data_IF_909104119239
#
_entry.id   IF_909104119239
#
_cell.length_a   1.000
_cell.length_b   1.000
_cell.length_c   1.000
_cell.angle_alpha   90.00
_cell.angle_beta   90.00
_cell.angle_gamma   90.00
#
_symmetry.space_group_name_H-M   'P 1'
#
loop_
_entity.id
_entity.type
_entity.pdbx_description
1 polymer ?
#
# COMPACT_ATOMS: atom_id res chain seq x y z
N UNK A 1 3.52 -65.74 -10.46
CA UNK A 1 3.35 -64.48 -11.28
C UNK A 1 2.03 -64.24 -11.92
N UNK A 2 1.18 -63.47 -11.23
CA UNK A 2 0.19 -63.38 -12.57
C UNK A 2 0.62 -62.43 -13.74
N UNK A 3 0.45 -62.77 -14.78
CA UNK A 3 0.52 -62.65 -15.97
C UNK A 3 -0.56 -61.27 -16.46
N UNK A 4 -0.25 -60.06 -16.31
CA UNK A 4 -0.75 -58.88 -16.46
C UNK A 4 -1.45 -59.12 -18.39
N UNK A 5 -2.55 -58.90 -18.27
CA UNK A 5 -3.10 -59.25 -19.86
C UNK A 5 -2.30 -57.94 -20.61
N UNK A 6 -2.46 -58.51 -22.29
CA UNK A 6 -2.45 -56.95 -23.26
C UNK A 6 -2.55 -55.71 -22.96
N UNK A 7 -4.16 -55.63 -22.40
CA UNK A 7 -4.70 -54.31 -22.55
C UNK A 7 -4.64 -53.92 -21.31
N UNK A 8 -4.06 -54.52 -19.65
CA UNK A 8 -3.19 -54.22 -18.74
C UNK A 8 -2.05 -53.59 -18.94
N UNK A 9 -1.31 -54.21 -19.92
CA UNK A 9 0.58 -53.31 -20.50
C UNK A 9 0.19 -51.89 -20.66
N UNK A 10 -0.87 -51.95 -21.73
CA UNK A 10 -0.57 -50.86 -23.17
C UNK A 10 -1.37 -49.95 -21.94
N UNK A 11 -2.57 -50.09 -21.06
CA UNK A 11 -3.36 -49.10 -19.92
C UNK A 11 -1.75 -48.60 -19.02
N UNK A 12 -1.16 -49.65 -18.38
CA UNK A 12 0.09 -48.78 -17.82
C UNK A 12 1.32 -48.61 -18.35
N UNK A 13 1.59 -49.15 -19.79
CA UNK A 13 2.59 -48.38 -20.39
C UNK A 13 1.94 -46.73 -20.88
N UNK A 14 0.90 -46.33 -21.12
CA UNK A 14 -0.05 -44.77 -21.30
C UNK A 14 0.12 -44.03 -20.33
N UNK A 15 -0.11 -44.59 -18.91
CA UNK A 15 -0.48 -44.17 -17.74
C UNK A 15 1.33 -43.45 -17.44
N UNK A 16 2.35 -44.54 -17.89
CA UNK A 16 3.83 -43.99 -17.00
C UNK A 16 4.33 -42.93 -18.70
N UNK A 17 3.79 -43.28 -20.16
CA UNK A 17 3.93 -42.19 -20.92
C UNK A 17 3.21 -41.06 -20.51
N UNK A 18 2.22 -40.84 -20.18
CA UNK A 18 1.58 -39.50 -19.99
C UNK A 18 1.91 -38.64 -18.82
N UNK A 19 2.32 -39.34 -18.16
CA UNK A 19 3.14 -39.15 -16.41
C UNK A 19 4.43 -38.55 -16.67
N UNK A 20 5.28 -38.67 -17.81
CA UNK A 20 6.31 -38.43 -18.15
C UNK A 20 5.93 -36.64 -18.99
N UNK A 21 5.24 -37.04 -19.75
CA UNK A 21 4.95 -35.71 -20.62
C UNK A 21 4.33 -34.78 -19.66
N UNK A 22 2.92 -34.88 -19.19
CA UNK A 22 2.59 -34.45 -17.83
C UNK A 22 3.59 -33.36 -17.06
N UNK A 23 4.83 -34.21 -16.71
CA UNK A 23 6.36 -33.82 -15.66
C UNK A 23 7.26 -33.04 -16.45
N UNK A 24 7.35 -33.01 -17.65
CA UNK A 24 7.86 -32.12 -18.36
C UNK A 24 7.79 -30.66 -18.82
N UNK A 25 6.05 -30.61 -19.01
CA UNK A 25 5.43 -29.80 -19.16
C UNK A 25 4.70 -28.93 -18.07
N UNK A 26 4.85 -29.75 -17.28
CA UNK A 26 4.79 -28.34 -15.72
C UNK A 26 5.80 -28.53 -15.45
N UNK A 27 6.93 -28.71 -15.56
CA UNK A 27 8.76 -27.99 -15.21
C UNK A 27 8.77 -26.98 -16.08
N UNK A 28 8.37 -26.88 -17.76
CA UNK A 28 8.71 -25.87 -18.36
C UNK A 28 7.32 -25.07 -17.93
N UNK A 29 6.50 -25.05 -17.91
CA UNK A 29 5.30 -24.02 -17.49
C UNK A 29 5.62 -23.30 -16.34
N UNK A 30 6.09 -24.19 -15.01
CA UNK A 30 6.21 -22.99 -14.05
C UNK A 30 7.17 -22.43 -13.63
N UNK A 31 8.29 -22.05 -14.58
CA UNK A 31 8.94 -20.81 -14.25
C UNK A 31 8.31 -19.76 -15.72
N UNK A 32 7.98 -20.06 -16.70
CA UNK A 32 7.05 -19.05 -17.42
C UNK A 32 5.78 -18.59 -16.20
N UNK A 33 4.92 -19.28 -15.59
CA UNK A 33 4.04 -18.61 -14.38
C UNK A 33 4.68 -18.15 -13.82
N UNK A 34 5.66 -17.74 -13.28
CA UNK A 34 6.22 -17.56 -12.11
C UNK A 34 6.91 -15.94 -12.64
N UNK A 35 7.31 -16.30 -14.09
CA UNK A 35 7.70 -14.69 -14.74
C UNK A 35 6.83 -14.04 -14.19
N UNK A 36 5.58 -14.32 -14.30
CA UNK A 36 4.16 -13.13 -14.66
C UNK A 36 3.98 -13.25 -13.23
N UNK A 37 4.54 -13.55 -12.07
CA UNK A 37 4.31 -13.40 -10.56
C UNK A 37 5.31 -12.47 -10.07
N UNK A 38 5.34 -11.85 -9.76
CA UNK A 38 6.37 -10.41 -8.95
C UNK A 38 6.77 -10.99 -8.28
N UNK A 39 8.18 -11.49 -7.76
CA UNK A 39 8.64 -11.49 -6.86
C UNK A 39 8.00 -10.97 -5.13
N UNK A 40 8.34 -11.91 -4.06
CA UNK A 40 7.75 -11.41 -3.29
C UNK A 40 9.03 -10.15 -2.34
N UNK A 41 8.11 -9.14 -2.26
CA UNK A 41 9.82 -8.34 -2.34
C UNK A 41 10.42 -8.10 -1.18
N UNK A 42 11.91 -8.26 -0.82
CA UNK A 42 12.31 -8.33 0.23
C UNK A 42 11.47 -7.37 1.16
N UNK A 43 10.93 -7.14 1.96
CA UNK A 43 10.69 -5.99 3.19
C UNK A 43 11.82 -6.08 3.38
N UNK A 44 12.77 -5.10 3.31
CA UNK A 44 14.34 -4.54 3.61
C UNK A 44 13.93 -3.48 4.14
N UNK A 45 13.05 -3.18 5.21
CA UNK A 45 13.47 -2.02 6.63
C UNK A 45 11.94 -2.56 7.34
N UNK A 46 12.86 -2.25 8.49
CA UNK A 46 12.38 -2.98 10.18
C UNK A 46 11.35 -1.65 10.13
N UNK A 47 10.19 -1.74 10.78
CA UNK A 47 8.98 -1.19 11.07
C UNK A 47 8.92 0.37 10.42
N UNK A 48 8.40 0.12 8.92
CA UNK A 48 7.44 0.77 8.27
C UNK A 48 7.69 1.11 7.31
N UNK A 49 7.83 2.69 6.30
CA UNK A 49 8.23 2.76 4.92
C UNK A 49 8.41 4.57 5.10
N UNK A 50 9.40 4.76 4.87
CA UNK A 50 10.06 6.45 4.74
C UNK A 50 8.60 7.07 4.10
N UNK A 51 8.61 8.10 4.80
CA UNK A 51 7.87 9.36 4.31
C UNK A 51 8.62 10.00 2.82
N UNK A 52 8.12 10.36 1.99
CA UNK A 52 8.67 11.14 0.60
C UNK A 52 8.10 12.77 -0.02
N UNK A 53 8.54 13.46 -0.32
CA UNK A 53 8.02 14.33 -1.27
C UNK A 53 7.90 13.87 -2.61
N UNK A 54 7.43 14.70 -3.60
CA UNK A 54 6.89 14.65 -4.81
C UNK A 54 8.43 14.14 -5.89
N UNK A 55 9.37 15.01 -5.28
CA UNK A 55 10.54 14.62 -6.00
C UNK A 55 11.43 13.46 -5.28
N UNK A 56 11.19 12.28 -4.51
CA UNK A 56 11.48 11.07 -3.98
C UNK A 56 12.54 11.39 -3.07
N UNK A 57 12.99 12.33 -2.31
CA UNK A 57 13.27 12.75 -1.43
C UNK A 57 12.81 12.27 0.33
N UNK A 58 13.60 12.08 1.01
CA UNK A 58 13.19 12.00 2.46
C UNK A 58 12.56 12.97 3.20
N UNK A 59 11.56 12.85 3.78
CA UNK A 59 11.03 13.86 4.64
C UNK A 59 11.69 13.90 5.71
N UNK A 60 12.36 15.26 6.38
CA UNK A 60 13.04 15.31 7.59
C UNK A 60 12.45 15.75 8.22
N UNK A 61 12.31 15.58 9.91
CA UNK A 61 11.40 16.49 10.54
C UNK A 61 11.49 17.92 10.78
N UNK A 62 12.94 18.31 11.04
CA UNK A 62 13.49 19.15 10.95
C UNK A 62 13.26 20.54 10.00
N UNK A 63 13.43 19.64 8.91
CA UNK A 63 12.94 20.74 7.28
C UNK A 63 11.37 20.93 7.58
N UNK A 64 10.56 19.80 8.03
CA UNK A 64 9.15 20.35 8.09
C UNK A 64 8.35 21.58 8.72
N UNK A 65 9.26 21.51 9.89
CA UNK A 65 8.56 22.34 10.97
C UNK A 65 9.80 23.52 10.88
N UNK A 66 11.07 23.32 10.08
CA UNK A 66 11.70 25.16 9.87
C UNK A 66 10.93 26.06 9.07
N UNK A 67 10.27 26.64 9.83
CA UNK A 67 9.49 27.51 9.45
C UNK A 67 8.12 28.76 9.80
N UNK A 68 7.94 28.54 11.27
CA UNK A 68 6.89 29.78 11.97
C UNK A 68 7.44 29.37 13.81
N UNK A 69 6.87 30.53 14.08
CA UNK A 69 6.53 30.24 15.45
C UNK A 69 5.18 29.10 15.91
N UNK A 70 5.25 28.63 17.09
CA UNK A 70 4.29 27.71 16.69
C UNK A 70 3.22 27.74 17.10
N UNK A 71 2.27 27.71 15.66
CA UNK A 71 0.54 28.15 15.46
C UNK A 71 0.08 26.71 15.99
N UNK A 72 -0.87 26.95 16.64
CA UNK A 72 -2.07 25.56 16.98
C UNK A 72 -2.87 25.16 15.56
N UNK A 73 -2.20 26.04 14.48
CA UNK A 73 -3.05 25.97 12.62
C UNK A 73 -2.59 24.61 12.46
N UNK A 74 -3.43 23.54 12.05
CA UNK A 74 -2.92 21.76 11.50
C UNK A 74 -2.69 22.21 10.11
N UNK A 75 -1.24 22.22 9.80
CA UNK A 75 -0.90 22.13 8.70
C UNK A 75 -0.96 20.57 7.78
N UNK A 76 -1.43 20.41 6.77
CA UNK A 76 -1.36 19.06 6.21
C UNK A 76 -0.41 18.77 4.94
N UNK A 77 0.47 18.16 5.33
CA UNK A 77 1.40 17.82 3.67
C UNK A 77 1.03 16.57 3.11
N UNK A 78 0.71 16.88 1.69
CA UNK A 78 0.96 15.34 0.89
C UNK A 78 2.14 15.10 0.76
N UNK A 79 2.47 13.65 1.26
CA UNK A 79 3.93 12.53 0.84
C UNK A 79 3.28 11.45 0.75
N UNK A 80 4.46 10.93 0.30
CA UNK A 80 4.65 9.48 -0.84
C UNK A 80 4.73 8.45 0.22
N UNK A 81 3.75 7.67 0.80
CA UNK A 81 3.94 6.51 1.82
C UNK A 81 5.10 5.25 1.06
N UNK A 82 6.54 5.00 1.15
CA UNK A 82 6.96 4.36 -0.05
C UNK A 82 8.15 4.83 -0.72
N UNK A 83 8.67 4.13 -2.36
CA UNK A 83 9.43 4.59 -3.09
C UNK A 83 8.23 5.42 -4.18
N UNK A 84 9.14 6.08 -4.86
CA UNK A 84 8.16 6.70 -5.79
C UNK A 84 7.72 5.65 -7.03
N UNK A 85 6.08 5.49 -7.60
CA UNK A 85 6.11 4.95 -8.57
C UNK A 85 4.87 3.71 -7.60
N UNK A 86 5.29 3.56 -6.16
CA UNK A 86 5.05 1.91 -5.81
C UNK A 86 4.61 2.66 -4.30
N UNK A 87 4.80 3.81 -4.11
CA UNK A 87 4.05 4.74 -2.49
C UNK A 87 2.72 4.97 -2.63
N UNK A 88 1.94 4.79 -1.49
CA UNK A 88 0.83 5.49 -1.36
C UNK A 88 0.70 6.83 -1.24
N UNK A 89 0.06 8.12 -1.46
CA UNK A 89 -0.54 9.24 -1.41
C UNK A 89 -0.76 9.40 0.34
N UNK A 90 -0.14 10.15 0.84
CA UNK A 90 -0.70 10.62 3.01
C UNK A 90 -0.54 11.60 3.25
N UNK A 91 -1.17 11.70 3.77
CA UNK A 91 -1.27 13.28 4.55
C UNK A 91 -0.54 13.32 5.65
N UNK A 92 0.41 14.07 5.91
CA UNK A 92 1.06 14.02 6.84
C UNK A 92 0.19 15.14 8.05
N UNK A 93 -0.13 15.50 9.31
CA UNK A 93 -0.58 16.03 9.63
C UNK A 93 -0.07 16.69 10.79
N UNK A 94 0.61 18.06 10.62
CA UNK A 94 1.36 18.60 11.46
C UNK A 94 1.36 20.00 12.02
N UNK A 95 1.37 20.74 13.25
CA UNK A 95 1.40 22.42 13.36
C UNK A 95 2.71 22.22 13.03
N UNK A 96 3.35 24.22 13.35
CA UNK A 96 4.41 24.21 13.12
C UNK A 96 5.74 23.91 14.49
N UNK A 97 5.12 23.15 15.15
CA UNK A 97 5.57 22.82 16.51
C UNK A 97 5.97 21.48 16.25
N UNK A 98 5.37 20.42 16.54
CA UNK A 98 4.73 18.70 16.76
C UNK A 98 4.23 18.44 15.15
N UNK A 99 4.74 17.09 14.92
CA UNK A 99 3.93 16.02 14.04
C UNK A 99 3.21 15.30 14.62
N UNK A 100 2.18 15.12 14.13
CA UNK A 100 0.53 14.39 14.69
C UNK A 100 1.29 12.81 14.51
N UNK A 101 1.01 11.80 15.33
CA UNK A 101 1.16 10.50 15.84
C UNK A 101 0.28 9.90 14.56
N UNK A 102 -0.02 10.12 13.89
CA UNK A 102 -0.94 9.69 12.62
C UNK A 102 -0.43 10.57 11.40
N UNK A 103 -0.81 9.82 10.38
CA UNK A 103 -0.88 10.12 9.37
C UNK A 103 -2.66 9.62 7.97
N UNK A 104 -3.31 10.37 7.72
CA UNK A 104 -4.55 10.29 6.68
C UNK A 104 -3.77 9.37 5.29
N UNK A 105 -4.36 8.55 5.06
CA UNK A 105 -4.31 8.24 3.81
C UNK A 105 -5.10 9.04 2.64
N UNK A 106 -4.35 9.76 1.59
CA UNK A 106 -5.18 10.33 0.36
C UNK A 106 -5.74 9.76 -0.68
N UNK A 107 -5.83 8.48 -0.16
CA UNK A 107 -6.38 7.28 -1.60
C UNK A 107 -8.04 7.11 -1.40
N UNK A 108 -9.01 7.61 -1.81
CA UNK A 108 -10.34 7.35 -1.93
C UNK A 108 -10.59 6.15 -1.98
N UNK A 109 -11.55 5.23 -0.60
CA UNK A 109 -11.86 4.07 -0.75
C UNK A 109 -12.76 3.62 -1.58
N UNK A 110 -13.14 4.01 -2.28
CA UNK A 110 -14.25 3.96 -3.41
C UNK A 110 -13.82 3.36 -4.43
N UNK A 111 -12.63 4.00 -5.20
CA UNK A 111 -12.26 3.64 -6.53
C UNK A 111 -10.82 4.03 -6.58
N UNK A 112 -10.24 4.38 -5.67
CA UNK A 112 -8.41 4.86 -5.04
C UNK A 112 -7.90 6.05 -5.57
N UNK A 113 -9.00 7.29 -5.93
CA UNK A 113 -9.01 8.06 -6.42
C UNK A 113 -7.79 9.41 -4.81
N UNK A 114 -7.36 9.89 -5.78
CA UNK A 114 -6.61 10.70 -4.82
C UNK A 114 -7.70 12.07 -3.92
N UNK A 115 -7.33 12.38 -2.58
CA UNK A 115 -8.27 13.12 -1.91
C UNK A 115 -7.75 14.29 -1.79
N UNK A 116 -8.49 15.49 -2.10
CA UNK A 116 -7.48 16.82 -1.97
C UNK A 116 -7.98 17.35 -0.71
N UNK A 117 -7.23 17.48 0.31
CA UNK A 117 -7.75 18.45 1.69
C UNK A 117 -7.83 19.44 0.91
N UNK A 118 -9.27 20.41 1.15
CA UNK A 118 -9.74 21.88 0.72
C UNK A 118 -9.31 22.53 2.42
N UNK A 119 -8.98 23.87 2.62
CA UNK A 119 -8.29 24.23 4.04
C UNK A 119 -9.82 25.01 4.33
N UNK A 120 -10.42 25.76 3.23
CA UNK A 120 -11.93 26.92 3.32
C UNK A 120 -12.80 25.99 4.12
N UNK A 121 -13.24 24.77 3.77
CA UNK A 121 -14.02 24.15 4.42
C UNK A 121 -13.35 23.33 5.41
N UNK A 122 -12.32 22.98 5.54
CA UNK A 122 -12.10 22.23 6.54
C UNK A 122 -12.39 20.29 6.12
N UNK A 123 -12.31 20.00 4.87
CA UNK A 123 -13.34 18.98 4.57
C UNK A 123 -11.67 18.22 3.24
N UNK A 124 -11.78 17.12 3.44
CA UNK A 124 -11.43 15.79 2.14
C UNK A 124 -12.65 15.80 1.11
N UNK A 125 -12.30 16.44 -0.24
CA UNK A 125 -13.44 16.61 -0.91
C UNK A 125 -12.85 15.83 -2.28
N UNK A 126 -13.87 14.25 -2.36
CA UNK A 126 -12.41 13.69 -3.49
C UNK A 126 -13.38 14.13 -5.53
N UNK A 127 -12.55 14.29 -5.75
CA UNK A 127 -13.12 14.82 -7.01
C UNK A 127 -13.67 13.79 -8.25
N UNK A 128 -13.72 12.86 -8.11
CA UNK A 128 -14.03 11.63 -8.96
C UNK A 128 -15.66 11.56 -8.68
N UNK A 129 -16.31 11.68 -7.73
CA UNK A 129 -17.23 10.93 -7.10
C UNK A 129 -18.02 11.31 -5.96
N UNK A 130 -17.39 12.38 -5.41
CA UNK A 130 -17.91 13.81 -4.36
C UNK A 130 -17.67 13.20 -3.31
N UNK A 131 -17.18 11.78 -2.80
CA UNK A 131 -17.11 11.62 -1.55
C UNK A 131 -16.29 12.71 -0.81
N UNK A 132 -16.78 12.68 0.37
CA UNK A 132 -16.11 13.88 1.30
C UNK A 132 -16.11 13.27 2.84
N UNK A 133 -15.22 13.40 3.28
CA UNK A 133 -14.48 13.33 4.77
C UNK A 133 -14.12 14.40 5.40
N UNK A 134 -14.28 14.05 7.18
CA UNK A 134 -13.94 15.07 7.92
C UNK A 134 -12.53 15.51 8.06
N UNK A 135 -12.05 15.93 8.62
CA UNK A 135 -10.61 16.27 8.94
C UNK A 135 -9.55 15.06 9.65
N UNK A 136 -10.38 14.16 10.25
CA UNK A 136 -9.74 13.31 10.61
C UNK A 136 -9.97 11.95 9.85
N UNK A 137 -10.55 12.55 8.41
CA UNK A 137 -10.50 10.80 7.71
C UNK A 137 -11.91 10.61 7.59
N UNK A 138 -12.73 10.53 8.27
CA UNK A 138 -13.89 10.15 8.85
C UNK A 138 -15.46 10.44 7.67
N UNK A 139 -15.84 9.24 6.77
CA UNK A 139 -17.07 9.53 5.71
C UNK A 139 -17.77 10.48 6.53
N UNK A 140 -17.95 11.09 5.86
CA UNK A 140 -19.39 12.11 6.02
C UNK A 140 -20.25 12.11 4.85
N UNK A 141 -20.12 11.74 3.19
CA UNK A 141 -20.97 11.92 2.63
C UNK A 141 -20.06 11.61 1.30
N UNK A 142 -20.98 10.63 0.28
CA UNK A 142 -20.62 9.88 -1.21
C UNK A 142 -21.17 8.76 -1.42
N UNK A 143 -20.32 7.87 -2.29
CA UNK A 143 -20.33 6.61 -2.47
C UNK A 143 -19.58 5.92 -1.84
N UNK A 144 -18.46 6.31 -1.21
CA UNK A 144 -17.28 5.42 -0.08
C UNK A 144 -17.91 4.79 0.76
N UNK A 145 -17.66 3.62 1.14
CA UNK A 145 -18.26 2.56 2.00
C UNK A 145 -17.31 2.75 3.42
N UNK A 146 -16.31 3.61 3.16
CA UNK A 146 -15.01 3.26 4.86
C UNK A 146 -14.48 4.86 4.79
N UNK A 147 -14.13 4.78 6.01
CA UNK A 147 -13.22 6.51 6.64
C UNK A 147 -11.92 6.19 5.72
N UNK A 148 -11.18 7.45 5.45
CA UNK A 148 -9.87 7.42 4.84
C UNK A 148 -8.79 6.41 5.57
N UNK A 149 -8.14 5.59 5.85
CA UNK A 149 -7.26 4.73 5.86
C UNK A 149 -6.22 5.45 6.90
N UNK A 150 -6.10 5.26 8.15
CA UNK A 150 -4.93 6.08 9.16
C UNK A 150 -3.82 5.30 9.20
N UNK A 151 -2.77 5.62 9.28
CA UNK A 151 -1.29 5.33 9.39
C UNK A 151 -0.62 5.54 10.84
N UNK A 152 0.13 4.95 11.43
CA UNK A 152 0.69 5.53 12.64
C UNK A 152 2.14 6.16 11.96
N UNK A 153 2.43 6.97 12.44
CA UNK A 153 3.56 8.02 12.54
C UNK A 153 4.94 7.85 13.42
N UNK A 154 5.76 7.53 13.14
CA UNK A 154 7.00 6.93 13.81
C UNK A 154 8.04 8.34 13.47
N UNK A 155 8.83 8.67 14.35
CA UNK A 155 10.37 9.71 13.84
C UNK A 155 11.72 8.32 14.10
N UNK A 156 12.37 9.03 13.05
CA UNK A 156 13.48 7.67 13.63
C UNK A 156 15.00 8.20 12.89
N UNK A 157 15.86 8.52 13.47
CA UNK A 157 17.03 9.06 12.76
C UNK A 157 16.81 10.59 11.99
N UNK A 158 15.54 11.59 12.35
CA UNK A 158 15.14 12.73 11.54
C UNK A 158 14.42 12.31 10.44
N UNK A 159 13.60 10.84 10.29
CA UNK A 159 12.98 10.46 8.93
C UNK A 159 11.62 10.47 9.63
N UNK A 160 10.28 10.18 8.84
CA UNK A 160 9.10 10.04 9.04
C UNK A 160 8.89 8.65 8.47
N UNK A 161 8.70 7.68 9.52
CA UNK A 161 8.28 6.38 9.31
C UNK A 161 6.81 6.26 9.06
N UNK A 162 6.35 5.79 8.18
CA UNK A 162 5.16 5.72 8.04
C UNK A 162 4.55 3.94 8.47
N UNK A 163 3.45 3.57 9.35
CA UNK A 163 3.59 2.33 9.46
C UNK A 163 1.68 1.70 9.53
N UNK A 164 1.44 0.80 8.83
CA UNK A 164 0.26 0.45 8.66
C UNK A 164 -0.01 0.42 10.42
N UNK A 165 -1.53 1.21 10.51
CA UNK A 165 -1.68 1.05 11.63
C UNK A 165 -2.65 0.46 12.47
N UNK A 166 -2.17 -0.44 13.53
CA UNK A 166 -2.22 -1.83 13.99
C UNK A 166 -3.94 -1.60 14.95
N UNK A 167 -5.09 -2.00 14.11
CA UNK A 167 -6.18 -1.78 15.00
C UNK A 167 -7.00 -0.66 14.59
N UNK A 168 -8.29 -0.76 13.47
CA UNK A 168 -9.68 -0.35 13.80
C UNK A 168 -10.28 -1.12 13.35
N UNK A 169 -10.73 -1.64 14.89
CA UNK A 169 -12.29 -2.59 14.88
C UNK A 169 -13.13 -1.54 15.18
#
# INVERSE_FOLDING_TARGET
MPELSAASRRQLLTSLTGGAIASTTLAALYPLARFFSPPARQCAAPIGNVARDNQGNEIRVHKLLAGSPCSEALKRVLVQNGRPGEGSPVYLVSNDCRLADYAISAVCPHQGCVVPWNSESQIFSCPCHSSRFDPEGRLLKGPAKQSLALLAVRVQDDRVLLLPRQGNR
#
